data_IF_496885551431
#
_entry.id   IF_496885551431
#
_cell.length_a   1.000
_cell.length_b   1.000
_cell.length_c   1.000
_cell.angle_alpha   90.00
_cell.angle_beta   90.00
_cell.angle_gamma   90.00
#
_symmetry.space_group_name_H-M   'P 1'
#
loop_
_entity.id
_entity.type
_entity.pdbx_description
1 polymer ?
#
# COMPACT_ATOMS: atom_id res chain seq x y z
N UNK A 1 -8.45 4.32 -8.86
CA UNK A 1 -7.30 4.19 -9.34
C UNK A 1 -6.87 3.91 -10.84
N UNK A 2 -7.39 2.87 -11.21
CA UNK A 2 -6.95 2.01 -12.37
C UNK A 2 -6.97 2.99 -14.08
N UNK A 3 -7.48 3.81 -13.69
CA UNK A 3 -7.52 5.24 -15.01
C UNK A 3 -6.51 5.71 -15.06
N UNK A 4 -6.13 5.86 -13.73
CA UNK A 4 -4.68 7.00 -13.64
C UNK A 4 -3.68 5.94 -14.19
N UNK A 5 -4.00 4.68 -13.62
CA UNK A 5 -2.45 3.83 -13.99
C UNK A 5 -2.54 2.88 -15.78
N UNK A 6 -3.66 2.94 -16.03
CA UNK A 6 -3.96 3.14 -17.81
C UNK A 6 -3.24 3.81 -18.46
N UNK A 7 -3.36 5.15 -18.08
CA UNK A 7 -3.10 6.68 -19.16
C UNK A 7 -1.19 6.34 -18.60
N UNK A 8 -0.66 5.92 -17.55
CA UNK A 8 0.87 6.43 -17.27
C UNK A 8 1.30 5.71 -18.04
N UNK A 9 2.65 5.29 -18.60
CA UNK A 9 3.35 4.80 -19.57
C UNK A 9 4.46 4.49 -19.23
N UNK A 10 4.90 4.43 -17.33
CA UNK A 10 5.63 3.82 -16.45
C UNK A 10 5.76 2.56 -16.23
N UNK A 11 6.63 1.88 -16.37
CA UNK A 11 6.90 0.68 -15.29
C UNK A 11 6.59 0.56 -13.83
N UNK A 12 6.95 1.48 -12.93
CA UNK A 12 6.49 1.21 -12.01
C UNK A 12 5.12 2.66 -11.60
N UNK A 13 4.27 2.03 -10.83
CA UNK A 13 3.30 2.79 -10.79
C UNK A 13 3.25 3.27 -9.23
N UNK A 14 2.98 3.91 -8.72
CA UNK A 14 3.46 4.90 -7.16
C UNK A 14 1.60 5.24 -7.44
N UNK A 15 0.90 4.75 -5.80
CA UNK A 15 -0.46 5.04 -5.55
C UNK A 15 0.12 6.11 -3.85
N UNK A 16 -0.64 7.12 -4.07
CA UNK A 16 -0.53 7.70 -2.48
C UNK A 16 -1.65 8.59 -2.71
N UNK A 17 -1.82 9.05 -0.87
CA UNK A 17 -2.73 10.25 -0.92
C UNK A 17 -2.15 11.50 -0.78
N UNK A 18 -3.12 12.72 -1.67
CA UNK A 18 -3.02 13.89 -1.82
C UNK A 18 -2.22 14.83 -0.10
N UNK A 19 -2.66 14.10 0.86
CA UNK A 19 -2.57 14.58 2.28
C UNK A 19 -1.54 14.69 2.52
N UNK A 20 -0.28 14.41 1.72
CA UNK A 20 0.72 14.05 2.15
C UNK A 20 1.38 13.52 3.98
N UNK A 21 0.16 12.47 4.45
CA UNK A 21 0.65 11.82 5.30
C UNK A 21 1.30 11.02 5.67
N UNK A 22 2.19 10.36 4.72
CA UNK A 22 3.36 9.51 4.39
C UNK A 22 4.46 10.82 4.00
N UNK A 23 5.82 10.78 4.54
CA UNK A 23 6.66 11.58 4.46
C UNK A 23 7.46 10.63 3.18
N UNK A 24 7.88 12.20 2.05
CA UNK A 24 7.65 11.77 0.47
C UNK A 24 9.08 11.60 0.27
N UNK A 25 10.11 11.75 1.77
CA UNK A 25 11.89 10.89 1.83
C UNK A 25 12.06 9.77 1.68
N UNK A 26 10.65 9.04 1.97
CA UNK A 26 10.27 7.25 1.23
C UNK A 26 9.88 6.84 -0.33
N UNK A 27 9.45 7.69 -0.56
CA UNK A 27 9.42 7.34 -1.99
C UNK A 27 10.29 6.97 -2.96
N UNK A 28 12.03 7.28 -2.56
CA UNK A 28 12.78 6.73 -3.16
C UNK A 28 13.00 5.24 -3.09
N UNK A 29 13.17 4.81 -1.55
CA UNK A 29 12.84 3.44 -0.94
C UNK A 29 11.96 2.69 -1.66
N UNK A 30 10.65 3.26 -1.62
CA UNK A 30 9.44 2.60 -1.90
C UNK A 30 9.66 2.20 -3.71
N UNK A 31 10.41 2.95 -4.50
CA UNK A 31 10.35 2.69 -6.16
C UNK A 31 11.70 2.13 -5.79
N UNK A 32 12.76 1.95 -5.05
CA UNK A 32 13.76 1.19 -5.53
C UNK A 32 13.48 -0.25 -4.84
N UNK A 33 12.84 -0.78 -3.61
CA UNK A 33 12.57 -1.57 -3.60
C UNK A 33 11.61 -2.60 -4.68
N UNK A 34 11.03 -1.76 -5.50
CA UNK A 34 10.38 -2.32 -6.60
C UNK A 34 11.50 -2.87 -7.90
N UNK A 35 12.44 -2.11 -7.92
CA UNK A 35 13.27 -2.05 -9.06
C UNK A 35 13.85 -3.02 -8.86
N UNK A 36 13.84 -3.43 -7.56
CA UNK A 36 15.07 -4.66 -7.19
C UNK A 36 14.03 -6.50 -7.18
N UNK A 37 12.89 -5.99 -7.37
CA UNK A 37 12.55 -7.06 -8.11
C UNK A 37 10.83 -7.29 -6.88
N UNK A 38 10.56 -6.38 -6.09
CA UNK A 38 9.06 -6.58 -5.38
C UNK A 38 8.04 -6.63 -6.34
N UNK A 39 7.21 -7.47 -6.56
CA UNK A 39 5.95 -7.17 -7.81
C UNK A 39 4.96 -6.13 -6.56
N UNK A 40 4.76 -5.59 -5.30
CA UNK A 40 4.59 -4.91 -4.60
C UNK A 40 5.10 -4.48 -3.62
N UNK A 41 5.44 -3.03 -3.31
CA UNK A 41 6.05 -2.29 -2.44
C UNK A 41 5.03 -1.57 -1.37
N UNK A 42 5.35 -1.73 -0.25
CA UNK A 42 4.13 -0.85 0.98
C UNK A 42 4.82 -0.28 1.64
N UNK A 43 4.93 0.74 1.44
CA UNK A 43 5.14 1.76 3.13
C UNK A 43 4.40 1.20 4.54
N UNK A 44 4.97 1.34 5.24
CA UNK A 44 4.49 1.38 6.84
C UNK A 44 4.39 2.27 7.61
N UNK A 45 3.19 2.91 8.03
CA UNK A 45 3.02 4.28 8.99
C UNK A 45 3.58 3.72 10.28
N UNK A 46 4.23 2.03 10.85
CA UNK A 46 4.08 1.59 12.34
C UNK A 46 4.96 2.58 12.45
N UNK A 47 5.28 3.41 13.01
CA UNK A 47 5.96 4.36 14.16
C UNK A 47 5.81 4.18 15.46
N UNK A 48 6.72 3.47 16.48
CA UNK A 48 5.92 3.19 17.67
C UNK A 48 6.07 4.34 18.57
N UNK A 49 6.14 5.50 17.86
CA UNK A 49 5.99 7.03 18.70
C UNK A 49 5.05 7.98 18.34
N UNK A 50 3.78 7.36 17.27
CA UNK A 50 2.95 8.01 17.05
C UNK A 50 1.67 8.16 18.24
N UNK A 51 1.58 9.55 19.15
CA UNK A 51 0.35 9.45 20.30
C UNK A 51 -0.76 9.46 19.76
N UNK A 52 -1.17 8.47 19.53
CA UNK A 52 -2.31 8.01 19.39
C UNK A 52 -3.50 7.23 20.34
N UNK A 53 -4.68 7.61 20.97
CA UNK A 53 -5.41 7.00 21.79
C UNK A 53 -5.18 5.61 21.92
N UNK A 54 -5.17 4.86 23.06
CA UNK A 54 -4.99 3.53 22.84
C UNK A 54 -6.20 2.31 22.76
N UNK A 55 -7.20 2.88 22.78
CA UNK A 55 -8.39 2.50 22.23
C UNK A 55 -7.89 2.36 20.60
N UNK A 56 -8.24 3.24 19.96
CA UNK A 56 -7.62 3.64 18.33
C UNK A 56 -6.40 2.69 17.94
N UNK A 57 -5.27 2.60 18.66
CA UNK A 57 -4.18 1.28 18.55
C UNK A 57 -4.56 0.14 18.51
N UNK A 58 -5.61 -0.37 19.66
CA UNK A 58 -5.72 -1.79 19.79
C UNK A 58 -6.89 -1.86 18.83
N UNK A 59 -7.63 -1.16 18.29
CA UNK A 59 -8.88 -1.33 17.43
C UNK A 59 -7.87 -1.41 15.76
N UNK A 60 -6.93 -0.95 15.59
CA UNK A 60 -6.26 -1.04 14.34
C UNK A 60 -5.60 -1.80 14.37
N UNK A 61 -4.74 -2.14 15.22
CA UNK A 61 -3.79 -3.67 15.59
C UNK A 61 -4.67 -4.81 15.53
N UNK A 62 -5.78 -5.00 16.31
CA UNK A 62 -6.46 -6.19 16.59
C UNK A 62 -7.30 -6.66 14.91
N UNK A 63 -7.73 -5.54 14.02
CA UNK A 63 -8.39 -5.57 12.72
C UNK A 63 -6.82 -6.44 11.74
N UNK A 64 -5.79 -5.71 11.82
CA UNK A 64 -4.74 -6.12 11.35
C UNK A 64 -4.08 -7.17 11.59
N UNK A 65 -4.60 -7.44 12.43
CA UNK A 65 -3.95 -8.89 13.08
C UNK A 65 -5.28 -9.91 12.46
N UNK A 66 -6.10 -9.81 12.77
CA UNK A 66 -7.56 -10.78 12.35
C UNK A 66 -7.41 -10.75 10.69
N UNK A 67 -7.03 -9.82 9.72
CA UNK A 67 -6.83 -9.66 8.44
C UNK A 67 -5.39 -10.44 8.06
N UNK A 68 -4.36 -10.13 8.89
CA UNK A 68 -3.30 -11.51 8.49
C UNK A 68 -3.85 -12.79 8.95
N UNK A 69 -4.66 -13.18 9.90
CA UNK A 69 -4.61 -14.46 10.15
C UNK A 69 -5.54 -15.40 9.29
N UNK A 70 -6.77 -14.61 8.89
CA UNK A 70 -8.03 -14.92 8.46
C UNK A 70 -6.82 -15.23 6.53
N UNK A 71 -6.36 -14.30 6.47
CA UNK A 71 -5.69 -14.28 4.98
C UNK A 71 -4.74 -15.20 4.79
N UNK A 72 -3.88 -15.44 5.55
CA UNK A 72 -2.59 -16.11 5.74
C UNK A 72 -1.23 -14.94 5.11
N UNK A 73 -1.47 -13.44 5.02
CA UNK A 73 -0.91 -12.54 4.71
C UNK A 73 0.22 -12.28 5.59
N UNK A 74 1.59 -11.72 5.41
CA UNK A 74 2.50 -11.43 5.78
C UNK A 74 3.04 -9.75 5.99
N UNK A 75 2.05 -9.27 5.36
CA UNK A 75 1.90 -7.46 5.48
C UNK A 75 1.27 -7.01 6.69
N UNK A 76 2.00 -6.17 6.90
CA UNK A 76 1.82 -5.36 8.06
C UNK A 76 1.33 -3.98 8.38
N UNK A 77 0.99 -3.30 6.88
CA UNK A 77 -0.19 -2.32 7.07
C UNK A 77 -0.86 -2.46 5.69
N UNK A 78 -1.83 -3.31 5.81
CA UNK A 78 -2.56 -3.36 4.72
C UNK A 78 -3.45 -2.03 4.14
N UNK A 79 -3.57 -1.52 4.97
CA UNK A 79 -4.33 -0.28 4.76
C UNK A 79 -3.93 1.07 4.18
N UNK A 80 -2.48 1.03 3.99
CA UNK A 80 -1.33 1.94 4.00
C UNK A 80 -1.44 2.53 2.67
N UNK A 81 -2.07 3.89 2.42
CA UNK A 81 -1.91 4.29 1.01
C UNK A 81 -0.84 4.53 0.28
N UNK A 82 -0.14 4.15 0.85
CA UNK A 82 1.33 4.37 -0.07
C UNK A 82 2.08 3.32 -0.56
N UNK A 83 1.58 2.84 -1.87
CA UNK A 83 1.88 1.43 -2.75
C UNK A 83 3.23 1.91 -3.15
N UNK A 84 3.73 1.41 -4.22
CA UNK A 84 4.46 1.22 -5.44
C UNK A 84 4.20 -0.28 -6.20
N UNK A 85 4.16 -0.26 -7.26
CA UNK A 85 3.68 -1.28 -8.14
C UNK A 85 4.62 -1.64 -9.41
N UNK A 86 4.84 -2.98 -9.87
CA UNK A 86 5.11 -3.27 -11.19
C UNK A 86 4.08 -3.80 -11.48
N UNK A 87 4.07 -2.77 -13.20
CA UNK A 87 3.18 -2.42 -13.81
C UNK A 87 2.52 -3.66 -14.21
N UNK A 88 3.19 -4.92 -15.16
CA UNK A 88 2.68 -5.90 -15.87
C UNK A 88 2.08 -6.99 -14.47
N UNK A 89 2.28 -6.71 -13.10
CA UNK A 89 2.18 -7.50 -12.01
C UNK A 89 1.01 -7.25 -11.77
N UNK A 90 0.71 -5.44 -11.52
CA UNK A 90 -0.52 -4.76 -11.31
C UNK A 90 -1.66 -5.19 -12.46
N UNK A 91 -1.21 -5.27 -13.52
CA UNK A 91 -1.99 -5.39 -14.56
C UNK A 91 -2.53 -6.52 -14.64
N UNK A 92 -1.86 -7.69 -14.32
CA UNK A 92 -2.42 -9.11 -14.42
C UNK A 92 -3.22 -9.43 -12.87
N UNK A 93 -3.16 -8.33 -11.81
CA UNK A 93 -3.99 -8.28 -10.59
C UNK A 93 -5.60 -7.97 -11.05
N UNK A 94 -5.21 -6.26 -11.69
CA UNK A 94 -6.48 -5.50 -11.58
C UNK A 94 -8.03 -5.73 -12.37
N UNK A 95 -7.49 -7.20 -13.35
CA UNK A 95 -9.39 -7.95 -13.50
C UNK A 95 -9.95 -8.58 -12.75
N UNK A 96 -9.40 -8.96 -11.70
CA UNK A 96 -9.86 -9.67 -10.83
C UNK A 96 -10.38 -9.08 -8.95
N UNK A 97 -10.57 -7.46 -9.37
CA UNK A 97 -11.00 -6.30 -8.39
C UNK A 97 -11.97 -5.97 -8.90
N UNK A 98 -13.24 -6.71 -8.24
CA UNK A 98 -14.34 -6.28 -8.12
C UNK A 98 -14.79 -5.12 -7.82
N UNK A 99 -14.50 -4.20 -6.82
CA UNK A 99 -14.65 -2.82 -6.58
C UNK A 99 -13.63 -1.85 -7.13
N UNK A 100 -14.31 -0.74 -8.01
CA UNK A 100 -14.12 0.02 -8.99
C UNK A 100 -14.10 1.04 -8.66
N UNK A 101 -14.86 1.81 -7.66
CA UNK A 101 -15.48 2.98 -6.73
C UNK A 101 -14.12 3.69 -6.41
N UNK A 102 -13.22 2.83 -5.79
CA UNK A 102 -12.24 3.13 -4.89
C UNK A 102 -10.82 3.07 -5.38
N UNK A 103 -10.60 1.99 -6.23
CA UNK A 103 -9.52 1.42 -6.83
C UNK A 103 -9.06 1.65 -8.27
#
# INVERSE_FOLDING_TARGET
MANAFEKSKRDILVFMDIDLATNMNYLSDLIDATKKGADIAIGSRRNKASKRSLKRNIASHSYNMLVRLLFSIKIYDTQCGFKAFERKKLFGILPYIEDKSWF
#
